data_IF_897269121270
#
_entry.id   IF_897269121270
#
_cell.length_a   1.000
_cell.length_b   1.000
_cell.length_c   1.000
_cell.angle_alpha   90.00
_cell.angle_beta   90.00
_cell.angle_gamma   90.00
#
_symmetry.space_group_name_H-M   'P 1'
#
loop_
_entity.id
_entity.type
_entity.pdbx_description
1 polymer ?
#
# COMPACT_ATOMS: atom_id res chain seq x y z
N UNK A 1 14.68 -9.71 2.07
CA UNK A 1 12.65 -9.37 1.15
C UNK A 1 13.21 -10.33 -0.08
N UNK A 2 12.49 -11.26 -0.44
CA UNK A 2 12.19 -12.01 -1.24
C UNK A 2 11.30 -11.85 -2.10
N UNK A 3 11.24 -12.25 -3.35
CA UNK A 3 10.04 -12.01 -4.13
C UNK A 3 8.91 -12.23 -3.76
N UNK A 4 9.23 -13.75 -3.21
CA UNK A 4 7.58 -14.91 -2.67
C UNK A 4 6.98 -13.91 -2.05
N UNK A 5 7.69 -13.75 -0.71
CA UNK A 5 6.81 -12.50 0.24
C UNK A 5 6.33 -11.44 -0.39
N UNK A 6 6.95 -10.41 -1.52
CA UNK A 6 6.32 -9.29 -2.53
C UNK A 6 5.09 -10.09 -3.36
N UNK A 7 5.26 -11.46 -3.80
CA UNK A 7 3.97 -11.82 -4.60
C UNK A 7 2.86 -12.22 -3.51
N UNK A 8 3.06 -12.79 -2.29
CA UNK A 8 2.10 -13.24 -1.10
C UNK A 8 1.47 -11.84 -0.79
N UNK A 9 1.95 -10.61 -0.14
CA UNK A 9 1.58 -9.41 0.04
C UNK A 9 1.25 -8.11 -1.01
N UNK A 10 2.22 -8.17 -2.30
CA UNK A 10 1.41 -7.03 -2.72
C UNK A 10 0.95 -7.49 -4.51
N UNK A 11 0.51 -8.99 -4.67
CA UNK A 11 -0.33 -9.50 -5.74
C UNK A 11 -0.99 -8.71 -6.54
N UNK A 12 -1.62 -7.56 -6.01
CA UNK A 12 -3.37 -6.98 -5.86
C UNK A 12 -2.70 -5.49 -7.01
N UNK A 13 -1.58 -4.90 -6.00
CA UNK A 13 -0.43 -3.92 -6.48
C UNK A 13 0.10 -4.03 -7.93
N UNK A 14 0.80 -5.38 -7.88
CA UNK A 14 1.70 -5.79 -8.83
C UNK A 14 0.74 -5.59 -10.17
N UNK A 15 -0.41 -6.63 -10.08
CA UNK A 15 -1.81 -6.16 -10.74
C UNK A 15 -2.43 -5.32 -11.18
N UNK A 16 -1.89 -3.98 -10.94
CA UNK A 16 -2.53 -2.80 -11.01
C UNK A 16 -3.86 -2.70 -10.49
N UNK A 17 -4.36 -3.47 -9.95
CA UNK A 17 -5.62 -3.64 -9.20
C UNK A 17 -5.55 -2.62 -7.93
N UNK A 18 -4.92 -2.88 -7.48
CA UNK A 18 -4.46 -1.86 -5.85
C UNK A 18 -3.28 -0.95 -6.17
N UNK A 19 -3.73 0.40 -5.52
CA UNK A 19 -2.21 1.60 -5.07
C UNK A 19 -1.38 0.96 -4.65
N UNK A 20 -1.38 0.77 -3.65
CA UNK A 20 -0.25 0.54 -2.39
C UNK A 20 -0.59 -0.49 -1.64
N UNK A 21 0.57 -1.30 -1.44
CA UNK A 21 0.21 -2.39 0.15
C UNK A 21 1.70 -2.16 0.82
N UNK A 22 1.51 -2.03 2.06
CA UNK A 22 2.22 -2.33 3.37
C UNK A 22 2.40 -3.45 3.80
N UNK A 23 3.87 -3.94 4.25
CA UNK A 23 4.10 -5.16 5.22
C UNK A 23 5.58 -5.22 5.63
N UNK A 24 5.49 -5.66 6.81
CA UNK A 24 6.53 -5.89 7.73
C UNK A 24 7.57 -6.99 6.77
N UNK A 25 8.75 -6.73 6.56
CA UNK A 25 9.93 -7.57 6.61
C UNK A 25 10.95 -7.58 7.62
N UNK A 26 11.46 -8.69 8.20
CA UNK A 26 12.08 -8.96 9.31
C UNK A 26 13.62 -7.92 8.39
N UNK A 27 14.31 -7.82 9.43
CA UNK A 27 15.45 -6.81 8.65
C UNK A 27 16.54 -6.62 10.01
N UNK A 28 17.83 -8.06 9.80
CA UNK A 28 18.66 -8.03 10.86
C UNK A 28 19.67 -6.95 10.11
N UNK A 29 19.77 -6.92 8.63
CA UNK A 29 20.88 -6.08 8.29
C UNK A 29 20.12 -4.97 7.50
N UNK A 30 20.27 -3.71 7.73
CA UNK A 30 19.91 -2.64 6.96
C UNK A 30 20.37 -1.97 5.89
N UNK A 31 22.02 -2.85 5.57
CA UNK A 31 22.77 -2.55 4.44
C UNK A 31 22.05 -2.93 3.47
N UNK A 32 21.91 -5.11 3.99
CA UNK A 32 21.10 -6.15 3.04
C UNK A 32 19.83 -4.94 2.21
N UNK A 33 18.96 -5.17 3.41
CA UNK A 33 17.74 -4.48 3.30
C UNK A 33 17.73 -3.39 2.23
N UNK A 34 18.50 -1.98 2.05
CA UNK A 34 18.86 -1.45 1.10
C UNK A 34 19.23 -1.98 -0.02
N UNK A 35 20.45 -2.54 0.22
CA UNK A 35 20.43 -3.14 -1.47
C UNK A 35 19.73 -4.37 -2.25
N UNK A 36 18.62 -4.87 -0.94
CA UNK A 36 17.27 -5.87 -1.94
C UNK A 36 16.51 -4.36 -2.50
N UNK A 37 16.19 -3.34 -2.01
CA UNK A 37 15.44 -2.97 -1.99
C UNK A 37 15.58 -1.81 -3.65
N UNK A 38 16.57 -1.27 -3.38
CA UNK A 38 17.74 -0.59 -5.12
C UNK A 38 17.41 -1.98 -5.93
N UNK A 39 17.83 -2.95 -5.73
CA UNK A 39 17.74 -4.28 -6.91
C UNK A 39 16.10 -4.38 -7.54
N UNK A 40 15.07 -4.36 -6.10
CA UNK A 40 13.54 -4.51 -6.68
C UNK A 40 13.71 -3.02 -7.58
N UNK A 41 13.59 -2.06 -6.86
CA UNK A 41 13.28 -1.13 -7.93
C UNK A 41 13.52 -1.03 -8.83
N UNK A 42 15.19 -1.38 -9.22
CA UNK A 42 15.30 -1.19 -11.08
C UNK A 42 14.93 -2.53 -11.84
N UNK A 43 14.67 -3.46 -11.10
CA UNK A 43 13.22 -4.01 -11.74
C UNK A 43 12.00 -3.92 -11.93
N UNK A 44 11.40 -3.39 -10.85
CA UNK A 44 10.10 -3.05 -11.12
C UNK A 44 9.56 -1.41 -11.41
N UNK A 45 10.08 -0.49 -11.22
CA UNK A 45 10.25 1.14 -11.98
C UNK A 45 9.59 1.13 -13.33
N UNK A 46 10.61 0.02 -14.26
CA UNK A 46 9.76 0.11 -15.52
C UNK A 46 8.92 -0.36 -16.21
N UNK A 47 8.17 -0.61 -15.13
CA UNK A 47 6.55 -1.18 -14.55
C UNK A 47 5.90 -0.58 -13.82
N UNK A 48 5.98 0.88 -13.10
CA UNK A 48 5.38 1.59 -12.95
C UNK A 48 5.05 1.51 -11.30
N UNK A 49 6.27 0.88 -10.92
CA UNK A 49 6.06 0.11 -9.30
C UNK A 49 7.32 1.10 -8.73
N UNK A 50 7.00 1.43 -7.07
CA UNK A 50 8.08 1.95 -6.29
C UNK A 50 7.89 1.37 -5.21
N UNK A 51 8.97 0.89 -4.32
CA UNK A 51 9.31 0.36 -3.21
C UNK A 51 10.15 1.12 -2.38
N UNK A 52 9.68 1.40 -1.36
CA UNK A 52 10.35 2.10 -0.11
C UNK A 52 10.09 1.47 1.28
N UNK A 53 11.44 1.85 1.78
CA UNK A 53 11.06 1.07 3.60
C UNK A 53 10.61 2.49 4.43
N UNK A 54 9.25 2.65 4.75
CA UNK A 54 8.74 3.58 5.01
C UNK A 54 8.85 4.18 6.86
N UNK A 55 8.68 2.55 7.48
CA UNK A 55 9.47 2.98 9.33
C UNK A 55 10.39 2.07 9.23
N UNK A 56 11.27 2.48 10.01
CA UNK A 56 11.98 1.06 10.34
C UNK A 56 12.67 1.23 11.93
N UNK A 57 11.75 -0.08 12.36
CA UNK A 57 12.01 -0.81 13.43
C UNK A 57 13.47 -1.41 13.89
N UNK A 58 13.66 -1.68 15.15
CA UNK A 58 14.45 -2.49 15.67
C UNK A 58 14.57 -3.64 14.25
N UNK A 59 13.79 -4.67 14.53
CA UNK A 59 14.05 -5.72 14.20
C UNK A 59 13.46 -6.13 12.45
N UNK A 60 12.51 -5.32 12.06
CA UNK A 60 11.57 -5.02 11.17
C UNK A 60 11.85 -3.62 10.43
N UNK A 61 11.21 -3.29 9.28
CA UNK A 61 11.07 -2.40 8.77
C UNK A 61 9.49 -2.62 7.90
N UNK A 62 9.09 -1.73 7.74
CA UNK A 62 7.95 -1.32 7.15
C UNK A 62 7.56 -1.08 5.78
N UNK A 63 7.89 -1.78 4.69
CA UNK A 63 7.90 -2.30 3.39
C UNK A 63 6.58 -0.84 2.57
N UNK A 64 6.63 -0.03 1.81
CA UNK A 64 5.84 0.57 1.03
C UNK A 64 5.82 0.02 -0.45
N UNK A 65 4.90 -0.83 -1.17
CA UNK A 65 5.24 -0.95 -2.71
C UNK A 65 4.20 -0.41 -2.75
N UNK A 66 4.56 0.51 -4.11
CA UNK A 66 2.53 1.15 -4.45
C UNK A 66 3.28 1.85 -6.39
N UNK A 67 1.87 2.19 -6.86
CA UNK A 67 2.25 2.77 -8.04
C UNK A 67 1.79 3.87 -7.72
N UNK A 68 3.24 4.87 -8.10
CA UNK A 68 2.92 6.42 -8.36
C UNK A 68 1.87 7.05 -9.14
N UNK A 69 1.55 6.76 -10.12
CA UNK A 69 0.63 6.93 -11.35
C UNK A 69 -1.09 7.17 -10.60
N UNK A 70 -0.80 5.99 -9.81
CA UNK A 70 -2.17 5.70 -9.42
C UNK A 70 -2.67 6.21 -7.79
N UNK A 71 -1.62 6.53 -6.74
CA UNK A 71 -1.50 7.07 -6.11
C UNK A 71 -1.58 8.39 -6.80
N UNK A 72 -1.07 9.31 -7.07
CA UNK A 72 -1.33 10.49 -7.47
C UNK A 72 -2.77 10.65 -8.06
N UNK A 73 -3.15 9.74 -8.89
CA UNK A 73 -4.61 10.16 -9.34
C UNK A 73 -5.64 9.81 -7.97
N UNK A 74 -5.31 8.92 -6.84
CA UNK A 74 -6.09 8.65 -5.43
C UNK A 74 -6.18 9.61 -4.66
N UNK A 75 -5.12 10.35 -4.66
CA UNK A 75 -4.99 11.76 -3.75
C UNK A 75 -5.76 12.88 -4.67
N UNK A 76 -5.63 12.97 -5.86
CA UNK A 76 -6.27 14.00 -6.04
C UNK A 76 -7.80 14.01 -5.99
N UNK A 77 -8.62 12.84 -5.59
CA UNK A 77 -9.86 12.62 -5.18
C UNK A 77 -10.24 14.12 -3.62
N UNK A 78 -10.89 14.84 -4.33
CA UNK A 78 -11.76 15.83 -3.29
C UNK A 78 -11.56 15.75 -1.96
N UNK A 79 -11.95 14.37 -1.57
CA UNK A 79 -12.72 13.77 -0.62
C UNK A 79 -10.93 12.89 0.04
N UNK A 80 -10.37 12.59 -0.29
CA UNK A 80 -8.97 11.99 -0.20
C UNK A 80 -8.42 13.33 0.55
N UNK A 81 -7.97 14.87 -0.72
CA UNK A 81 -7.37 15.71 -0.45
C UNK A 81 -7.69 16.35 1.20
N UNK A 82 -9.38 16.42 1.45
CA UNK A 82 -10.13 16.90 2.44
C UNK A 82 -8.60 16.26 4.23
N UNK A 83 -9.32 14.90 3.81
CA UNK A 83 -8.97 14.11 4.53
C UNK A 83 -7.24 14.41 5.10
N UNK A 84 -6.33 14.64 4.18
CA UNK A 84 -4.86 14.51 4.20
C UNK A 84 -4.82 16.20 4.10
N UNK A 85 -5.77 17.13 4.23
CA UNK A 85 -5.07 18.89 4.86
C UNK A 85 -5.78 18.43 6.22
N UNK A 86 -6.50 18.11 6.86
CA UNK A 86 -7.06 17.79 7.88
C UNK A 86 -6.05 17.02 8.75
N UNK A 87 -5.20 16.40 8.45
CA UNK A 87 -4.04 15.55 9.19
C UNK A 87 -2.94 16.23 8.34
N UNK A 88 -2.48 17.68 8.16
CA UNK A 88 -1.72 18.37 7.94
C UNK A 88 -0.73 18.37 6.60
N UNK A 89 -1.38 17.24 5.57
CA UNK A 89 -0.29 17.16 4.45
C UNK A 89 -0.54 18.51 3.54
N UNK A 90 0.33 19.22 2.26
CA UNK A 90 0.66 19.31 1.26
C UNK A 90 -0.18 18.79 0.35
N UNK A 91 -1.25 18.61 -0.02
CA UNK A 91 -1.83 18.04 -1.55
C UNK A 91 -1.48 18.54 -2.74
N UNK A 92 -1.78 17.84 -3.69
CA UNK A 92 -1.25 18.06 -5.47
C UNK A 92 0.41 17.25 -5.38
N UNK A 93 0.98 16.69 -4.67
CA UNK A 93 1.94 16.17 -4.78
C UNK A 93 2.05 14.89 -4.27
N UNK A 94 2.05 13.59 -4.55
CA UNK A 94 2.16 12.30 -4.06
C UNK A 94 2.86 11.90 -3.81
N UNK A 95 4.40 12.57 -4.15
CA UNK A 95 5.57 12.11 -3.92
C UNK A 95 5.92 12.44 -2.18
N UNK A 96 5.68 14.15 -2.11
CA UNK A 96 5.70 14.76 -1.03
C UNK A 96 4.37 14.28 0.14
N UNK A 97 3.00 13.98 0.26
CA UNK A 97 2.44 13.48 0.57
C UNK A 97 3.34 11.96 1.22
N UNK A 98 4.16 11.28 0.63
CA UNK A 98 4.81 9.89 1.12
C UNK A 98 5.49 10.35 2.33
N UNK A 99 6.50 11.10 1.49
CA UNK A 99 7.53 11.80 2.77
C UNK A 99 6.96 12.08 3.71
N UNK A 100 5.93 12.86 3.72
CA UNK A 100 5.21 13.22 5.06
C UNK A 100 4.77 12.41 5.70
N UNK A 101 3.75 11.16 5.37
CA UNK A 101 3.77 9.98 6.09
C UNK A 101 4.87 9.02 6.59
N UNK A 102 5.77 8.81 5.71
CA UNK A 102 6.96 8.62 6.14
C UNK A 102 7.64 9.03 7.85
N UNK A 103 7.59 10.20 7.83
CA UNK A 103 7.79 11.16 9.13
C UNK A 103 6.75 11.00 10.07
N UNK A 104 5.47 10.94 9.91
CA UNK A 104 4.48 10.50 10.94
C UNK A 104 4.74 9.07 11.28
N UNK A 105 4.96 8.14 10.54
CA UNK A 105 5.16 7.04 11.23
C UNK A 105 6.36 6.99 12.09
N UNK A 106 7.18 8.00 12.20
CA UNK A 106 8.59 7.93 12.44
C UNK A 106 8.56 8.55 14.18
N UNK A 107 7.04 9.61 13.89
CA UNK A 107 6.68 10.44 14.56
C UNK A 107 6.11 9.36 16.52
N UNK A 108 6.62 10.03 17.83
CA UNK A 108 5.88 9.31 18.92
C UNK A 108 4.52 9.72 18.83
N UNK A 109 3.49 8.49 18.49
CA UNK A 109 1.97 8.97 18.91
C UNK A 109 0.87 7.59 17.96
N UNK A 110 -0.11 8.29 17.58
CA UNK A 110 -1.28 7.29 17.19
C UNK A 110 -0.77 7.22 15.82
N UNK A 111 -1.16 5.67 15.56
CA UNK A 111 -0.72 5.30 14.14
C UNK A 111 -1.43 6.14 12.91
N UNK A 112 -0.94 6.20 12.01
CA UNK A 112 -1.65 7.87 10.93
C UNK A 112 -2.37 7.04 10.33
N UNK A 113 -3.73 6.71 10.58
CA UNK A 113 -4.88 6.02 9.60
C UNK A 113 -5.22 6.50 8.60
N UNK A 114 -4.78 8.15 8.03
CA UNK A 114 -5.11 8.58 6.59
C UNK A 114 -4.31 7.49 5.78
N UNK A 115 -3.50 6.44 6.29
CA UNK A 115 -2.45 5.61 5.41
C UNK A 115 -3.14 4.83 4.63
N UNK A 116 -4.87 4.59 4.78
CA UNK A 116 -5.21 4.17 4.26
C UNK A 116 -5.94 4.61 2.57
N UNK A 117 -5.41 5.80 2.64
CA UNK A 117 -5.45 6.71 1.15
C UNK A 117 -4.41 6.19 0.41
N UNK A 118 -3.06 5.87 1.19
CA UNK A 118 -1.79 5.35 0.35
C UNK A 118 -2.11 4.12 0.07
N UNK A 119 -3.43 3.29 0.52
CA UNK A 119 -3.18 2.02 -0.19
C UNK A 119 -4.73 2.19 -1.03
N UNK A 120 -5.04 3.09 -1.29
CA UNK A 120 -6.09 2.65 -2.48
C UNK A 120 -7.50 2.98 -1.76
N UNK A 121 -7.93 3.01 -0.22
CA UNK A 121 -9.06 2.46 0.23
C UNK A 121 -10.16 3.52 -0.10
N UNK A 122 -11.06 3.55 -0.17
CA UNK A 122 -12.20 4.40 -0.63
C UNK A 122 -12.08 5.33 0.53
N UNK A 123 -12.33 6.77 0.02
CA UNK A 123 -12.15 7.87 1.19
C UNK A 123 -13.21 8.23 2.36
N UNK A 124 -14.03 7.55 1.82
CA UNK A 124 -15.29 7.34 2.66
C UNK A 124 -14.78 6.45 3.77
N UNK A 125 -14.33 5.18 3.40
CA UNK A 125 -13.98 4.13 4.29
C UNK A 125 -13.09 4.80 5.29
N UNK A 126 -11.93 6.05 4.79
CA UNK A 126 -10.71 6.05 5.65
C UNK A 126 -11.43 7.27 6.36
N UNK A 127 -12.20 8.29 6.05
CA UNK A 127 -12.87 9.09 6.45
C UNK A 127 -13.46 8.79 8.08
N UNK A 128 -14.88 7.07 7.61
CA UNK A 128 -15.70 6.74 8.69
C UNK A 128 -14.35 6.08 9.86
N UNK A 129 -13.49 5.47 9.60
CA UNK A 129 -12.59 4.76 10.08
C UNK A 129 -11.79 5.94 11.29
N UNK A 130 -11.24 6.76 11.01
CA UNK A 130 -10.59 8.24 11.55
C UNK A 130 -12.26 9.07 12.69
N UNK A 131 -13.19 8.86 12.28
CA UNK A 131 -14.20 9.89 12.81
C UNK A 131 -14.62 8.96 13.58
N UNK A 132 -14.92 7.35 13.56
CA UNK A 132 -15.93 6.67 14.55
C UNK A 132 -14.52 6.24 14.91
N UNK A 133 -13.37 6.42 15.47
CA UNK A 133 -12.34 5.48 16.46
C UNK A 133 -12.64 3.75 16.15
N UNK A 134 -12.70 3.52 14.41
CA UNK A 134 -12.29 2.22 14.47
C UNK A 134 -13.63 1.53 15.07
N UNK A 135 -14.67 1.79 14.92
CA UNK A 135 -16.17 1.49 15.51
C UNK A 135 -17.35 1.84 14.30
N UNK A 136 -18.07 1.19 14.62
CA UNK A 136 -19.62 1.00 13.84
C UNK A 136 -19.26 0.87 12.25
N UNK A 137 -18.19 0.01 12.09
CA UNK A 137 -18.03 0.03 10.67
C UNK A 137 -19.13 -1.03 10.15
N UNK A 138 -19.74 -1.49 9.07
CA UNK A 138 -20.56 -2.39 8.49
C UNK A 138 -19.70 -3.65 8.26
N UNK A 139 -18.65 -3.75 7.62
CA UNK A 139 -17.98 -5.34 7.61
C UNK A 139 -16.50 -5.06 7.48
N UNK A 140 -15.95 -5.88 7.83
CA UNK A 140 -14.07 -5.97 7.91
C UNK A 140 -14.05 -7.13 6.95
N UNK A 141 -12.79 -6.52 5.92
CA UNK A 141 -12.12 -7.12 5.45
C UNK A 141 -10.60 -6.84 4.94
N UNK A 142 -10.13 -6.60 3.89
CA UNK A 142 -9.29 -5.87 4.09
C UNK A 142 -8.65 -5.24 4.42
N UNK A 143 -9.66 -3.79 4.68
CA UNK A 143 -10.10 -2.40 5.61
C UNK A 143 -11.35 -2.67 6.31
N UNK A 144 -11.88 -1.61 7.59
CA UNK A 144 -13.23 -1.47 7.74
C UNK A 144 -14.03 -0.47 6.93
N UNK A 145 -14.97 -1.34 6.17
CA UNK A 145 -16.01 -0.80 5.33
C UNK A 145 -17.08 -0.06 6.33
N UNK A 146 -17.10 1.36 5.90
CA UNK A 146 -18.12 2.38 6.22
C UNK A 146 -18.88 2.59 5.38
N UNK A 147 -18.51 2.87 4.06
CA UNK A 147 -19.55 2.92 2.88
C UNK A 147 -20.57 1.95 2.34
N UNK A 148 -19.92 1.68 0.54
CA UNK A 148 -20.49 0.39 0.19
C UNK A 148 -20.19 -1.15 0.70
N UNK A 149 -20.33 -1.75 1.21
CA UNK A 149 -20.04 -2.88 1.92
C UNK A 149 -20.10 -3.53 0.54
N UNK A 150 -21.37 -3.54 -0.29
CA UNK A 150 -21.65 -4.72 -1.52
C UNK A 150 -20.53 -4.62 -2.68
N UNK A 151 -19.42 -3.06 -2.94
CA UNK A 151 -18.55 -2.96 -3.56
C UNK A 151 -17.54 -3.16 -3.15
N UNK A 152 -17.20 -3.59 -1.63
CA UNK A 152 -15.91 -3.45 -0.79
C UNK A 152 -15.65 -4.84 -0.51
N UNK A 153 -16.74 -5.89 -0.74
CA UNK A 153 -17.30 -6.97 -0.91
C UNK A 153 -16.27 -7.83 -2.19
N UNK A 154 -16.76 -7.29 -3.43
CA UNK A 154 -16.34 -7.63 -4.56
C UNK A 154 -15.15 -7.12 -4.80
N UNK A 155 -14.60 -6.21 -4.33
CA UNK A 155 -13.11 -6.13 -4.11
C UNK A 155 -12.31 -6.86 -3.72
N UNK A 156 -12.40 -6.83 -2.04
CA UNK A 156 -11.69 -7.92 -1.40
C UNK A 156 -11.82 -9.54 -2.40
N UNK A 157 -12.81 -10.07 -2.67
CA UNK A 157 -12.86 -11.09 -3.73
C UNK A 157 -12.10 -11.16 -5.16
N UNK A 158 -11.75 -10.03 -5.77
CA UNK A 158 -10.92 -9.84 -6.87
C UNK A 158 -9.30 -9.62 -6.16
N UNK A 159 -9.27 -9.31 -4.70
CA UNK A 159 -8.17 -9.38 -4.15
C UNK A 159 -7.46 -10.46 -4.18
N UNK A 160 -8.05 -11.06 -3.09
CA UNK A 160 -7.58 -12.63 -3.05
C UNK A 160 -7.59 -13.84 -4.33
N UNK A 161 -8.42 -13.56 -5.31
CA UNK A 161 -8.62 -14.09 -6.27
C UNK A 161 -7.23 -13.87 -7.24
N UNK A 162 -6.82 -12.67 -7.00
CA UNK A 162 -5.38 -12.18 -7.72
C UNK A 162 -4.34 -12.88 -6.82
N UNK A 163 -4.22 -12.78 -5.46
CA UNK A 163 -3.22 -13.17 -4.89
C UNK A 163 -2.76 -14.90 -5.08
N UNK A 164 -3.83 -15.57 -4.88
CA UNK A 164 -3.90 -16.85 -5.15
C UNK A 164 -3.48 -17.10 -6.50
N UNK A 165 -4.11 -16.17 -7.42
CA UNK A 165 -3.40 -16.70 -9.00
C UNK A 165 -1.92 -16.53 -9.46
N UNK A 166 -1.74 -14.76 -8.65
CA UNK A 166 -0.23 -14.85 -8.49
C UNK A 166 0.93 -15.89 -8.12
N UNK A 167 0.61 -15.85 -6.75
CA UNK A 167 1.22 -17.51 -5.84
C UNK A 167 1.26 -18.69 -6.74
N UNK A 168 0.09 -19.15 -7.71
CA UNK A 168 -0.11 -19.76 -8.20
C UNK A 168 1.00 -20.18 -9.55
N UNK A 169 1.10 -18.95 -10.01
CA UNK A 169 1.90 -18.99 -11.26
C UNK A 169 3.59 -18.47 -11.08
N UNK A 170 3.61 -17.97 -9.28
CA UNK A 170 4.78 -18.29 -9.18
C UNK A 170 5.57 -19.10 -8.51
N UNK A 171 4.61 -20.12 -7.81
CA UNK A 171 4.92 -21.36 -7.92
C UNK A 171 5.40 -22.37 -9.12
N UNK A 172 4.89 -22.12 -9.98
CA UNK A 172 5.14 -22.34 -11.62
C UNK A 172 6.27 -21.98 -12.11
N UNK A 173 6.85 -20.81 -11.38
CA UNK A 173 8.34 -20.58 -12.04
C UNK A 173 8.28 -19.10 -12.82
N UNK A 174 7.15 -18.20 -12.61
CA UNK A 174 7.00 -17.12 -13.06
C UNK A 174 8.22 -16.13 -12.20
N UNK A 175 8.55 -14.91 -12.91
CA UNK A 175 9.30 -14.20 -12.36
C UNK A 175 8.37 -13.12 -12.16
N UNK A 176 9.08 -12.20 -10.71
CA UNK A 176 8.06 -11.15 -10.41
C UNK A 176 7.79 -10.03 -11.54
N UNK A 177 8.69 -10.04 -12.61
CA UNK A 177 8.71 -8.72 -13.64
C UNK A 177 7.39 -9.41 -14.70
N UNK A 178 7.72 -10.62 -14.76
CA UNK A 178 6.64 -10.95 -15.73
C UNK A 178 4.99 -10.86 -15.04
N UNK A 179 5.37 -11.11 -13.77
CA UNK A 179 3.57 -11.13 -13.12
C UNK A 179 3.38 -9.70 -12.83
N UNK A 180 4.55 -8.94 -12.79
CA UNK A 180 3.83 -6.99 -12.59
C UNK A 180 3.57 -6.88 -14.20
N UNK A 181 2.45 -6.23 -14.07
CA UNK A 181 1.53 -5.30 -15.25
C UNK A 181 2.07 -3.95 -15.13
N UNK A 182 2.79 -3.83 -16.68
CA UNK A 182 2.45 -2.44 -16.83
C UNK A 182 1.93 -1.59 -17.01
N UNK A 183 1.90 -0.55 -16.21
CA UNK A 183 0.61 0.65 -16.11
C UNK A 183 1.24 1.72 -16.70
#
# INVERSE_FOLDING_TARGET
MSDEMIIRHCSPTLAGLKTGNLFNCPCSDKKELILAVRSLNKRLAPKGIRVIPIQVCEQRVLIYLYRPDKLENDLAVEEAGEILRACGYSTGDGDKCVVRLSRRLQESGDFPHEIGLFLGYPPEDVRGFIENHAVGYKFVGCWKVYGDEKSAKKQFARYKKCTDVYCSQWANGKSIERLTVAV
#
